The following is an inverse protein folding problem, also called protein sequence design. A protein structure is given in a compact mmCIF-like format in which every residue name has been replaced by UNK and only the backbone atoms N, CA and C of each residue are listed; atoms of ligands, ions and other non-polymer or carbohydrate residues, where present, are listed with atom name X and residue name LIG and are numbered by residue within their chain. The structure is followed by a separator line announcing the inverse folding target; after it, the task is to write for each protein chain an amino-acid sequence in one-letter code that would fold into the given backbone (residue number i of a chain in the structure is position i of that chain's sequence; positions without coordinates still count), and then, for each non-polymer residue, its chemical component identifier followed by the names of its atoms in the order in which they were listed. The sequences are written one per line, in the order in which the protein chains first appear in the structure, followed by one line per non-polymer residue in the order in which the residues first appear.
data_IF_399355707023
#
_entry.id   IF_399355707023
#
_cell.length_a   1.000
_cell.length_b   1.000
_cell.length_c   1.000
_cell.angle_alpha   90.00
_cell.angle_beta   90.00
_cell.angle_gamma   90.00
#
_symmetry.space_group_name_H-M   'P 1'
#
loop_
_entity.id
_entity.type
_entity.pdbx_description
1 polymer ?
#
# COMPACT_ATOMS: atom_id res chain seq x y z
N UNK A 1 -6.08 -4.14 -25.79
CA UNK A 1 -5.14 -4.60 -26.59
C UNK A 1 -5.05 -4.38 -28.05
N UNK A 2 -6.14 -4.33 -28.98
CA UNK A 2 -6.34 -3.56 -30.10
C UNK A 2 -5.72 -2.50 -30.52
N UNK A 3 -6.06 -1.40 -29.31
CA UNK A 3 -5.50 -0.06 -29.07
C UNK A 3 -3.90 -0.05 -29.40
N UNK A 4 -3.15 -0.95 -28.61
CA UNK A 4 -1.64 -0.90 -28.56
C UNK A 4 -1.42 -1.22 -29.77
N UNK A 5 -1.95 -1.90 -30.93
CA UNK A 5 -1.81 -2.46 -31.93
C UNK A 5 -1.59 -1.03 -33.27
N UNK A 6 -3.37 -0.86 -32.65
CA UNK A 6 -3.43 0.19 -33.45
C UNK A 6 -2.89 1.37 -33.61
N UNK A 7 -1.86 1.98 -32.46
CA UNK A 7 -1.44 3.33 -32.44
C UNK A 7 0.01 2.74 -31.95
N UNK A 8 0.63 1.72 -32.61
CA UNK A 8 1.66 1.08 -32.45
C UNK A 8 2.76 1.50 -30.95
N UNK A 9 1.66 1.06 -30.11
CA UNK A 9 2.13 0.78 -28.81
C UNK A 9 3.10 -0.11 -28.15
N UNK A 10 3.53 -0.69 -29.29
CA UNK A 10 4.34 -1.96 -28.81
C UNK A 10 5.60 -2.28 -29.84
N UNK A 11 6.37 -2.65 -30.02
CA UNK A 11 7.50 -2.78 -30.88
C UNK A 11 8.36 -4.47 -30.25
N UNK A 12 9.23 -4.67 -29.21
CA UNK A 12 9.81 -5.70 -28.53
C UNK A 12 8.67 -6.73 -28.22
N UNK A 13 7.47 -6.80 -27.94
CA UNK A 13 6.21 -6.93 -27.24
C UNK A 13 6.41 -7.21 -25.54
N UNK A 14 7.59 -7.49 -25.43
CA UNK A 14 8.13 -7.54 -23.46
C UNK A 14 6.96 -7.04 -22.80
N UNK A 15 7.25 -6.27 -22.52
CA UNK A 15 6.36 -4.83 -21.60
C UNK A 15 5.35 -4.92 -21.89
N UNK A 16 4.06 -5.16 -23.24
CA UNK A 16 3.37 -4.76 -23.67
C UNK A 16 2.31 -5.59 -22.94
N UNK A 17 1.99 -7.03 -22.01
CA UNK A 17 1.52 -7.30 -21.51
C UNK A 17 0.99 -6.67 -20.12
N UNK A 18 2.03 -6.41 -19.43
CA UNK A 18 2.05 -5.18 -18.15
C UNK A 18 1.35 -4.03 -18.96
N UNK A 19 1.22 -3.40 -19.66
CA UNK A 19 0.70 -1.90 -19.98
C UNK A 19 -0.77 -2.24 -20.43
N UNK A 20 -0.89 -3.05 -21.30
CA UNK A 20 -2.24 -3.71 -21.04
C UNK A 20 -3.18 -4.27 -20.22
N UNK A 21 -2.77 -4.43 -19.06
CA UNK A 21 -3.17 -5.21 -17.45
C UNK A 21 -3.15 -3.89 -17.04
N UNK A 22 -2.73 -3.01 -17.06
CA UNK A 22 -2.62 -1.38 -16.33
C UNK A 22 -3.57 -0.94 -17.10
N UNK A 23 -3.76 -0.79 -18.25
CA UNK A 23 -4.18 0.10 -19.22
C UNK A 23 -5.90 -0.44 -18.56
N UNK A 24 -6.14 -1.97 -18.98
CA UNK A 24 -7.53 -2.73 -18.75
C UNK A 24 -8.33 -2.69 -17.42
N UNK A 25 -7.24 -2.39 -16.30
CA UNK A 25 -7.72 -1.65 -14.84
C UNK A 25 -8.09 -0.37 -14.90
N UNK A 26 -7.42 0.48 -15.09
CA UNK A 26 -7.43 1.98 -15.94
C UNK A 26 -9.06 2.18 -17.03
N UNK A 27 -8.80 1.19 -17.22
CA UNK A 27 -10.69 1.19 -18.55
C UNK A 27 -11.48 0.84 -17.93
N UNK A 28 -11.44 -0.16 -16.69
CA UNK A 28 -12.85 -0.62 -15.79
C UNK A 28 -12.83 0.57 -14.64
N UNK A 29 -11.82 1.51 -14.15
CA UNK A 29 -12.02 1.83 -12.75
C UNK A 29 -12.49 3.17 -13.06
N UNK A 30 -12.11 3.66 -14.14
CA UNK A 30 -12.13 5.45 -14.43
C UNK A 30 -13.26 5.52 -15.63
N UNK A 31 -13.62 7.13 -15.80
CA UNK A 31 -15.12 7.56 -16.54
C UNK A 31 -14.16 7.96 -17.63
N UNK A 32 -13.39 8.72 -17.28
CA UNK A 32 -12.49 9.47 -18.67
C UNK A 32 -10.99 9.76 -18.37
N UNK A 33 -10.71 8.90 -19.29
CA UNK A 33 -8.95 8.61 -19.31
C UNK A 33 -7.96 10.50 -19.80
N UNK A 34 -7.67 10.84 -19.07
CA UNK A 34 -7.16 12.32 -19.17
C UNK A 34 -5.99 11.91 -18.92
N UNK A 35 -4.87 12.75 -19.05
CA UNK A 35 -3.52 12.28 -19.24
C UNK A 35 -2.68 12.00 -17.86
N UNK A 36 -3.30 12.71 -16.74
CA UNK A 36 -3.14 12.04 -14.82
C UNK A 36 -3.36 11.21 -15.18
N UNK A 37 -4.54 10.64 -15.13
CA UNK A 37 -5.45 8.82 -14.87
C UNK A 37 -4.20 8.29 -15.89
N UNK A 38 -3.62 8.44 -17.16
CA UNK A 38 -3.04 7.41 -17.71
C UNK A 38 -2.07 7.47 -17.59
N UNK A 39 -1.12 8.40 -17.17
CA UNK A 39 0.17 8.29 -16.20
C UNK A 39 0.44 7.67 -15.57
N UNK A 40 -0.54 8.09 -14.23
CA UNK A 40 -0.71 7.44 -12.52
C UNK A 40 -0.60 5.97 -13.49
N UNK A 41 -2.02 5.37 -13.81
CA UNK A 41 -1.85 3.86 -14.29
C UNK A 41 -1.05 3.56 -14.85
N UNK A 42 -0.10 3.74 -15.43
CA UNK A 42 0.84 3.36 -16.42
C UNK A 42 2.43 3.04 -15.88
N UNK A 43 2.42 4.72 -14.76
CA UNK A 43 4.38 4.32 -14.04
C UNK A 43 4.86 3.43 -13.52
N UNK A 44 3.73 2.52 -13.02
CA UNK A 44 4.76 0.92 -12.61
C UNK A 44 5.14 0.09 -14.24
N UNK A 45 5.15 0.91 -14.86
CA UNK A 45 5.50 -0.09 -16.53
C UNK A 45 6.72 0.37 -16.74
N UNK A 46 7.71 -0.29 -17.52
CA UNK A 46 9.11 0.32 -17.95
C UNK A 46 8.96 -0.36 -19.52
N UNK A 47 9.44 0.45 -20.55
CA UNK A 47 8.90 0.29 -22.11
C UNK A 47 10.49 1.02 -22.35
N UNK A 48 11.23 0.40 -23.05
CA UNK A 48 12.46 0.50 -23.36
C UNK A 48 13.00 1.02 -25.35
N UNK A 49 11.50 0.48 -25.91
CA UNK A 49 11.39 0.65 -27.04
C UNK A 49 10.89 1.87 -27.79
N UNK A 50 9.55 2.01 -26.82
CA UNK A 50 8.26 2.72 -27.81
C UNK A 50 8.20 4.23 -27.22
N UNK A 51 9.33 4.73 -26.74
CA UNK A 51 9.47 5.80 -25.90
C UNK A 51 8.09 6.19 -25.09
N UNK A 52 6.84 5.58 -24.49
CA UNK A 52 5.70 5.52 -24.31
C UNK A 52 4.92 6.52 -24.80
N UNK A 53 4.79 7.42 -25.58
CA UNK A 53 3.84 8.16 -26.27
C UNK A 53 2.80 7.43 -27.30
N UNK A 54 3.30 6.61 -28.09
CA UNK A 54 2.26 5.31 -28.82
C UNK A 54 1.47 4.87 -27.45
N UNK A 55 2.20 4.38 -26.90
CA UNK A 55 0.78 3.70 -25.62
C UNK A 55 0.06 4.65 -25.21
N UNK A 56 0.75 5.72 -24.53
CA UNK A 56 -0.44 7.17 -24.19
C UNK A 56 -1.19 7.30 -25.56
N UNK A 57 -0.96 7.38 -26.70
CA UNK A 57 -2.16 7.46 -27.67
C UNK A 57 -2.94 6.28 -27.48
N UNK A 58 -2.88 5.16 -27.61
CA UNK A 58 -4.01 4.00 -27.79
C UNK A 58 -4.08 4.14 -26.41
N UNK A 59 -4.06 4.24 -25.23
CA UNK A 59 -4.42 4.68 -24.23
C UNK A 59 -6.09 5.96 -24.32
N UNK A 60 -5.66 7.13 -24.20
CA UNK A 60 -6.95 8.35 -24.58
C UNK A 60 -7.70 7.66 -25.91
N UNK A 61 -7.22 6.63 -27.04
CA UNK A 61 -8.65 6.06 -27.84
C UNK A 61 -9.70 5.55 -27.49
N UNK A 62 -9.12 5.37 -25.67
CA UNK A 62 -10.13 4.06 -25.29
C UNK A 62 -11.28 5.16 -24.76
N UNK A 63 -11.22 6.56 -24.56
CA UNK A 63 -12.26 7.42 -24.35
C UNK A 63 -13.53 6.94 -25.15
N UNK A 64 -13.38 6.76 -26.50
CA UNK A 64 -14.66 6.69 -27.11
C UNK A 64 -14.95 5.33 -26.90
N UNK A 65 -14.74 4.09 -26.40
CA UNK A 65 -15.46 3.29 -26.21
C UNK A 65 -16.11 2.71 -25.42
N UNK A 66 -16.74 1.96 -26.01
CA UNK A 66 -18.02 1.16 -25.06
C UNK A 66 -17.60 0.32 -23.78
N UNK A 67 -17.62 0.49 -22.92
CA UNK A 67 -17.45 -0.17 -21.68
C UNK A 67 -17.95 -2.07 -21.26
N UNK A 68 -19.17 -1.67 -22.39
CA UNK A 68 -20.14 -3.00 -21.89
C UNK A 68 -19.20 -4.17 -22.77
N UNK A 69 -18.86 -4.98 -22.12
CA UNK A 69 -18.12 -6.41 -22.77
C UNK A 69 -18.53 -7.60 -21.70
N UNK A 70 -18.02 -8.50 -22.24
CA UNK A 70 -18.43 -9.89 -21.54
C UNK A 70 -18.17 -9.70 -19.61
N UNK A 71 -16.89 -9.08 -19.24
CA UNK A 71 -16.52 -9.21 -17.72
C UNK A 71 -17.75 -8.05 -17.35
N UNK A 72 -18.27 -7.32 -17.98
CA UNK A 72 -19.62 -6.27 -17.38
C UNK A 72 -20.59 -6.72 -17.34
N UNK A 73 -20.76 -7.90 -18.34
CA UNK A 73 -22.06 -8.34 -18.61
C UNK A 73 -22.09 -9.51 -17.13
N UNK A 74 -20.99 -10.51 -16.69
CA UNK A 74 -21.23 -11.17 -16.30
C UNK A 74 -20.91 -11.10 -14.76
N UNK A 75 -20.56 -9.54 -14.34
CA UNK A 75 -20.49 -9.33 -13.09
C UNK A 75 -21.12 -9.65 -11.85
N UNK A 76 -22.56 -9.53 -12.32
CA UNK A 76 -23.32 -10.01 -10.76
C UNK A 76 -22.99 -11.98 -10.71
N UNK A 77 -23.30 -12.46 -12.26
CA UNK A 77 -23.55 -13.85 -11.67
C UNK A 77 -22.06 -14.49 -11.28
N UNK A 78 -20.16 -13.78 -11.67
CA UNK A 78 -18.97 -13.93 -10.82
C UNK A 78 -19.33 -13.73 -9.40
N UNK A 79 -19.89 -12.72 -8.96
CA UNK A 79 -19.82 -12.27 -7.73
C UNK A 79 -20.79 -12.92 -6.82
N UNK A 80 -21.39 -13.78 -7.43
CA UNK A 80 -22.77 -14.40 -7.22
C UNK A 80 -21.91 -15.92 -6.57
N UNK A 81 -21.34 -16.10 -7.60
CA UNK A 81 -20.20 -17.15 -7.53
C UNK A 81 -19.40 -17.78 -6.35
N UNK A 82 -18.27 -16.22 -6.40
CA UNK A 82 -17.38 -16.05 -5.37
C UNK A 82 -17.91 -15.98 -3.79
N UNK A 83 -19.20 -15.76 -3.81
CA UNK A 83 -19.29 -15.22 -2.34
C UNK A 83 -20.11 -16.97 -2.22
N UNK A 84 -20.14 -17.55 -2.79
CA UNK A 84 -20.14 -19.46 -2.70
C UNK A 84 -19.11 -19.66 -2.30
N UNK A 85 -17.82 -19.47 -2.07
CA UNK A 85 -16.66 -19.76 -1.37
C UNK A 85 -16.61 -18.97 0.55
N UNK A 86 -16.64 -20.66 1.08
CA UNK A 86 -16.82 -20.60 2.44
C UNK A 86 -15.81 -19.57 2.60
N UNK A 87 -15.77 -18.99 3.67
CA UNK A 87 -15.35 -17.51 4.37
C UNK A 87 -14.07 -18.18 5.56
N UNK A 88 -13.77 -19.46 5.19
CA UNK A 88 -13.24 -20.06 6.39
C UNK A 88 -11.49 -19.18 6.88
N UNK A 89 -10.84 -19.44 7.66
CA UNK A 89 -9.82 -19.81 7.84
C UNK A 89 -8.76 -21.02 7.68
N UNK A 90 -7.80 -20.53 6.99
CA UNK A 90 -6.93 -21.59 5.43
C UNK A 90 -5.85 -21.64 6.28
N UNK A 91 -5.10 -23.02 6.83
CA UNK A 91 -4.05 -23.48 7.21
C UNK A 91 -3.26 -24.70 6.26
N UNK A 92 -1.94 -24.18 5.48
CA UNK A 92 -1.33 -25.21 4.51
C UNK A 92 -0.10 -25.71 5.28
N UNK A 93 0.40 -26.84 4.95
CA UNK A 93 1.52 -27.51 5.29
C UNK A 93 2.19 -28.62 4.37
N UNK A 94 3.13 -28.08 3.81
CA UNK A 94 3.75 -28.96 2.66
C UNK A 94 5.31 -29.24 3.22
N UNK A 95 5.58 -30.09 3.22
CA UNK A 95 7.18 -30.23 3.86
C UNK A 95 7.53 -29.31 5.15
N UNK A 96 8.30 -28.82 5.34
CA UNK A 96 8.89 -27.96 6.40
C UNK A 96 8.01 -26.99 6.42
N UNK A 97 7.26 -26.34 5.43
CA UNK A 97 6.32 -25.21 5.13
C UNK A 97 5.43 -24.65 5.44
N UNK A 98 4.61 -23.65 6.28
CA UNK A 98 3.62 -23.50 6.86
C UNK A 98 3.09 -22.12 6.21
N UNK A 99 2.05 -22.28 5.87
CA UNK A 99 0.89 -20.57 5.40
C UNK A 99 -0.26 -21.08 6.12
N UNK A 100 -1.01 -19.52 6.90
CA UNK A 100 -1.97 -19.54 7.58
C UNK A 100 -2.46 -18.27 7.14
N UNK A 101 -4.20 -18.26 6.84
CA UNK A 101 -5.06 -17.25 6.41
C UNK A 101 -6.12 -17.22 7.32
N UNK A 102 -5.79 -16.78 8.52
CA UNK A 102 -6.41 -16.20 9.54
C UNK A 102 -7.94 -15.52 8.80
N UNK A 103 -9.32 -15.71 9.52
CA UNK A 103 -10.20 -14.22 9.10
C UNK A 103 -10.77 -13.69 10.43
N UNK A 104 -10.35 -13.95 11.68
CA UNK A 104 -10.35 -13.24 13.22
C UNK A 104 -9.00 -12.82 13.36
N UNK A 105 -9.04 -11.68 14.35
CA UNK A 105 -8.08 -11.33 15.04
C UNK A 105 -8.01 -12.39 16.20
N UNK A 106 -8.67 -13.42 16.66
CA UNK A 106 -8.82 -14.17 17.82
C UNK A 106 -7.65 -15.35 17.21
N UNK A 107 -8.08 -15.38 15.81
CA UNK A 107 -7.12 -16.95 15.70
C UNK A 107 -6.23 -16.74 15.02
N UNK A 108 -5.98 -15.17 14.64
CA UNK A 108 -4.37 -14.89 14.68
C UNK A 108 -3.55 -14.81 15.84
N UNK A 109 -3.95 -14.44 17.05
CA UNK A 109 -3.36 -15.08 18.15
C UNK A 109 -3.19 -15.94 19.11
N UNK A 110 -4.22 -17.02 18.14
CA UNK A 110 -4.20 -18.47 18.47
C UNK A 110 -2.54 -19.28 17.72
N UNK A 111 -2.89 -18.73 16.29
CA UNK A 111 -1.87 -19.31 15.46
C UNK A 111 -0.29 -18.84 16.02
N UNK A 112 -0.05 -17.27 16.25
CA UNK A 112 0.38 -17.00 16.98
C UNK A 112 1.20 -17.20 17.73
N UNK A 113 0.87 -17.92 18.71
CA UNK A 113 1.11 -18.49 19.95
C UNK A 113 1.89 -19.87 19.52
N UNK A 114 1.47 -20.55 18.86
CA UNK A 114 1.95 -21.84 18.13
C UNK A 114 3.06 -21.21 17.14
N UNK A 115 3.42 -20.37 16.39
CA UNK A 115 4.25 -20.22 15.71
C UNK A 115 4.70 -18.52 15.17
N UNK A 116 5.25 -18.82 16.78
CA UNK A 116 6.10 -16.98 17.33
C UNK A 116 7.14 -16.40 16.26
N UNK A 117 7.62 -17.08 15.63
CA UNK A 117 8.37 -17.06 14.46
C UNK A 117 8.28 -16.98 13.13
N UNK A 118 6.65 -16.95 12.91
CA UNK A 118 6.12 -17.00 11.20
C UNK A 118 6.07 -15.45 10.78
N UNK A 119 6.63 -15.66 10.12
CA UNK A 119 6.36 -13.52 9.38
C UNK A 119 5.13 -13.47 8.95
N UNK A 120 4.86 -12.31 9.67
CA UNK A 120 3.22 -11.66 9.04
C UNK A 120 3.63 -10.76 7.48
N UNK A 121 2.70 -11.40 6.77
CA UNK A 121 2.49 -10.73 5.40
C UNK A 121 1.24 -10.52 5.24
N UNK A 122 0.91 -8.84 4.37
CA UNK A 122 0.12 -8.09 4.77
C UNK A 122 0.40 -8.12 2.38
N UNK A 123 1.16 -6.92 1.88
CA UNK A 123 1.13 -6.80 0.85
C UNK A 123 2.59 -7.53 0.26
N UNK A 124 3.54 -8.41 0.86
CA UNK A 124 4.55 -8.74 0.81
C UNK A 124 5.59 -7.75 -0.25
N UNK A 125 5.68 -6.77 -0.30
CA UNK A 125 5.93 -5.56 -1.17
C UNK A 125 7.52 -5.60 -0.70
N UNK A 126 7.60 -5.82 0.58
CA UNK A 126 9.25 -5.85 1.16
C UNK A 126 9.46 -7.39 1.72
N UNK A 127 8.84 -8.50 1.80
CA UNK A 127 9.32 -9.35 2.79
C UNK A 127 9.60 -10.59 1.78
N UNK A 128 8.98 -10.27 0.43
CA UNK A 128 9.75 -11.37 -1.10
C UNK A 128 11.00 -11.26 -1.52
N UNK A 129 11.56 -9.77 -0.66
CA UNK A 129 12.77 -9.46 -0.88
C UNK A 129 14.04 -10.65 -0.47
N UNK A 130 12.86 -11.48 0.82
CA UNK A 130 14.22 -12.57 1.45
C UNK A 130 14.48 -13.69 0.28
N UNK A 131 12.88 -13.63 -0.04
CA UNK A 131 12.90 -14.77 -1.69
C UNK A 131 14.17 -14.27 -2.51
N UNK A 132 13.77 -13.05 -3.41
CA UNK A 132 14.20 -12.77 -4.59
C UNK A 132 15.68 -12.08 -4.92
N UNK A 133 16.14 -11.34 -3.55
CA UNK A 133 17.22 -10.59 -3.44
C UNK A 133 18.43 -11.13 -2.25
N UNK A 134 17.48 -11.90 -1.38
CA UNK A 134 17.89 -12.79 -0.44
C UNK A 134 18.76 -13.90 -0.76
N UNK A 135 17.83 -14.83 -1.76
CA UNK A 135 17.59 -15.84 -2.31
C UNK A 135 17.63 -16.67 -1.01
N UNK A 136 16.57 -16.18 0.51
CA UNK A 136 16.54 -17.15 1.04
C UNK A 136 15.06 -17.91 1.11
N UNK A 137 14.78 -19.07 1.54
CA UNK A 137 13.36 -20.11 2.04
C UNK A 137 12.71 -18.76 2.73
N UNK A 138 11.57 -18.86 2.79
CA UNK A 138 10.34 -18.60 4.11
C UNK A 138 9.76 -19.89 5.09
N UNK A 139 9.78 -20.11 6.03
CA UNK A 139 9.56 -21.42 6.00
C UNK A 139 8.30 -21.20 7.00
N UNK A 140 7.92 -20.09 7.29
CA UNK A 140 6.42 -20.03 8.13
C UNK A 140 5.67 -18.47 7.60
N UNK A 141 4.21 -18.30 6.75
CA UNK A 141 3.75 -16.94 7.13
C UNK A 141 2.13 -17.03 7.19
N UNK A 142 1.97 -15.72 8.23
CA UNK A 142 0.32 -15.96 8.54
C UNK A 142 0.00 -14.43 7.44
N UNK A 143 -0.56 -14.48 6.67
CA UNK A 143 -1.37 -13.75 5.97
C UNK A 143 -2.50 -13.11 6.90
N UNK A 144 -2.59 -11.76 6.79
CA UNK A 144 -3.00 -11.03 7.73
C UNK A 144 -4.35 -10.20 6.21
N UNK A 145 -4.15 -10.21 5.23
CA UNK A 145 -5.12 -9.30 4.65
C UNK A 145 -6.66 -10.13 4.52
N UNK A 146 -6.47 -11.12 5.00
CA UNK A 146 -8.01 -12.37 5.08
C UNK A 146 -8.44 -11.85 6.40
N UNK A 147 -8.06 -10.80 6.74
CA UNK A 147 -8.88 -10.12 8.56
C UNK A 147 -9.30 -9.27 8.32
N UNK A 148 -11.00 -9.03 7.98
CA UNK A 148 -11.57 -7.99 7.64
C UNK A 148 -10.68 -6.84 8.84
N UNK A 149 -11.49 -7.46 10.13
CA UNK A 149 -11.32 -6.20 11.48
C UNK A 149 -9.90 -5.55 11.44
N UNK A 150 -8.62 -5.93 10.23
CA UNK A 150 -7.68 -5.03 10.30
C UNK A 150 -7.71 -4.27 9.09
N UNK A 151 -8.70 -4.21 8.42
CA UNK A 151 -9.06 -3.45 6.56
C UNK A 151 -10.18 -2.02 7.05
N UNK A 152 -9.68 -1.05 7.39
CA UNK A 152 -10.49 -0.11 8.03
C UNK A 152 -9.75 1.11 8.23
N UNK A 153 -10.55 2.20 8.02
CA UNK A 153 -9.86 3.72 8.22
C UNK A 153 -11.05 4.51 9.41
N UNK A 154 -10.75 4.91 10.25
CA UNK A 154 -11.60 5.57 11.29
C UNK A 154 -11.28 7.23 11.65
N UNK A 155 -11.99 7.91 11.84
CA UNK A 155 -11.90 9.30 12.42
C UNK A 155 -12.83 9.17 13.12
N UNK A 156 -12.05 10.07 14.47
CA UNK A 156 -13.28 10.23 15.91
C UNK A 156 -12.71 11.85 16.59
N UNK A 157 -12.57 12.59 15.40
CA UNK A 157 -12.11 14.39 15.37
C UNK A 157 -10.83 14.38 16.18
N UNK A 158 -10.13 13.61 16.73
CA UNK A 158 -8.48 13.87 17.48
C UNK A 158 -7.61 13.02 16.78
N UNK A 159 -7.59 11.64 16.04
CA UNK A 159 -6.58 11.00 15.39
C UNK A 159 -7.63 10.38 14.21
N UNK A 160 -7.00 9.94 13.30
CA UNK A 160 -7.49 8.90 11.81
C UNK A 160 -6.51 8.08 12.64
N UNK A 161 -7.32 6.58 12.44
CA UNK A 161 -6.74 5.24 12.97
C UNK A 161 -7.17 4.78 12.01
N UNK A 162 -6.21 4.11 11.07
CA UNK A 162 -5.77 3.09 10.66
C UNK A 162 -5.46 1.77 10.61
N UNK A 163 -6.19 0.59 9.84
CA UNK A 163 -5.83 -0.56 10.36
C UNK A 163 -4.60 -1.36 9.83
N UNK A 164 -4.14 -2.35 10.32
CA UNK A 164 -3.08 -2.84 9.61
C UNK A 164 -2.56 -3.34 8.18
N UNK A 165 -3.77 -4.02 7.28
CA UNK A 165 -3.96 -4.56 6.88
C UNK A 165 -4.63 -3.74 5.38
N UNK A 166 -4.98 -2.13 5.52
CA UNK A 166 -5.47 -1.50 4.84
C UNK A 166 -4.83 -1.03 3.90
N UNK A 167 -4.57 -1.11 2.06
CA UNK A 167 -3.97 -0.95 1.65
C UNK A 167 -3.64 0.58 1.51
N UNK A 168 -2.28 1.25 1.05
CA UNK A 168 -2.03 2.50 0.71
C UNK A 168 -2.60 3.23 -0.19
N UNK A 169 -3.21 2.80 -1.31
CA UNK A 169 -4.28 3.09 -2.27
C UNK A 169 -5.47 3.66 -1.69
N UNK A 170 -5.96 3.15 -0.75
CA UNK A 170 -7.11 3.33 0.76
C UNK A 170 -6.79 4.58 0.94
N UNK A 171 -5.99 4.46 1.83
CA UNK A 171 -5.37 5.27 3.08
C UNK A 171 -5.27 6.88 2.13
N UNK A 172 -4.41 6.93 0.78
CA UNK A 172 -3.87 7.77 0.03
C UNK A 172 -4.89 8.66 0.02
N UNK A 173 -6.23 8.18 -0.97
CA UNK A 173 -7.59 8.94 -1.36
C UNK A 173 -8.17 9.45 -0.41
N UNK A 174 -8.00 8.29 1.07
CA UNK A 174 -8.91 8.76 2.54
C UNK A 174 -8.16 10.36 3.38
N UNK A 175 -6.59 10.29 2.94
CA UNK A 175 -6.02 11.06 3.82
C UNK A 175 -5.82 12.63 3.23
N UNK A 176 -6.00 12.95 1.83
CA UNK A 176 -6.10 13.78 0.91
C UNK A 176 -6.80 15.00 1.74
N UNK A 177 -7.89 14.91 1.84
CA UNK A 177 -8.53 15.71 2.43
C UNK A 177 -8.05 16.52 4.09
N UNK A 178 -7.13 15.53 4.82
CA UNK A 178 -6.16 16.23 5.68
C UNK A 178 -4.81 16.84 5.60
N UNK A 179 -4.15 16.07 4.38
CA UNK A 179 -2.88 16.40 4.07
C UNK A 179 -2.38 16.27 2.68
N UNK A 180 -2.62 17.22 1.97
CA UNK A 180 -2.81 17.16 0.21
C UNK A 180 -1.08 17.11 0.16
N UNK A 181 -0.26 17.05 1.33
CA UNK A 181 1.46 17.02 0.89
C UNK A 181 2.06 15.59 0.97
N UNK A 182 0.78 15.16 2.13
CA UNK A 182 0.97 13.12 2.03
C UNK A 182 0.57 12.56 1.29
N UNK A 183 -0.52 13.07 0.23
CA UNK A 183 -1.29 12.54 -0.83
C UNK A 183 -0.12 12.41 -1.98
N UNK A 184 0.50 13.67 -1.99
CA UNK A 184 1.44 13.68 -3.14
C UNK A 184 2.74 13.02 -3.08
N UNK A 185 2.88 13.01 -1.93
CA UNK A 185 3.97 11.62 -1.47
C UNK A 185 3.85 9.99 -1.67
N UNK A 186 2.50 9.94 -1.28
CA UNK A 186 1.87 8.66 -1.25
C UNK A 186 1.54 8.53 -3.07
N UNK A 187 1.08 9.59 -4.09
CA UNK A 187 1.61 9.18 -5.54
C UNK A 187 2.73 8.65 -6.16
N UNK A 188 3.63 8.95 -5.61
CA UNK A 188 5.01 8.96 -5.83
C UNK A 188 5.61 7.70 -4.93
N UNK A 189 4.77 6.92 -4.07
CA UNK A 189 5.10 5.98 -2.93
C UNK A 189 5.29 4.61 -4.53
N UNK A 190 6.37 4.02 -4.63
CA UNK A 190 6.51 2.99 -5.73
C UNK A 190 5.16 3.77 -6.99
N UNK A 191 4.85 2.17 -7.40
CA UNK A 191 3.69 2.53 -8.49
C UNK A 191 1.86 2.20 -7.98
N UNK A 192 0.79 2.02 -8.81
CA UNK A 192 0.02 1.85 -8.45
C UNK A 192 -1.03 0.51 -7.99
N UNK A 193 0.45 -0.37 -8.58
CA UNK A 193 0.00 -1.48 -8.74
C UNK A 193 1.09 -2.29 -7.23
N UNK A 194 1.96 -1.59 -6.53
CA UNK A 194 2.31 -1.54 -5.36
C UNK A 194 1.48 -1.03 -4.21
N UNK A 195 0.84 0.14 -4.41
CA UNK A 195 -0.41 0.56 -3.51
C UNK A 195 -1.41 -0.30 -3.10
N UNK A 196 -2.03 -0.96 -4.06
CA UNK A 196 -2.88 -1.57 -4.32
C UNK A 196 -2.96 -2.61 -3.31
N UNK A 197 -2.22 -3.18 -2.59
CA UNK A 197 -1.25 -3.93 -2.07
C UNK A 197 -0.52 -3.80 -0.97
N UNK A 198 0.94 -2.88 -0.84
CA UNK A 198 1.21 -2.25 0.31
C UNK A 198 0.55 -1.63 1.43
N UNK A 199 0.91 -1.76 2.60
CA UNK A 199 0.35 -0.90 3.56
C UNK A 199 1.21 -0.56 4.78
N UNK A 200 0.91 0.68 5.64
CA UNK A 200 1.47 1.71 6.49
C UNK A 200 2.07 0.52 7.15
N UNK A 201 1.00 0.18 8.00
CA UNK A 201 1.97 -0.95 8.87
C UNK A 201 2.75 -1.57 8.54
N UNK A 202 2.57 -2.24 7.28
CA UNK A 202 4.15 -3.05 6.79
C UNK A 202 5.29 -1.93 6.31
N UNK A 203 5.06 -1.14 6.35
CA UNK A 203 6.62 0.27 5.56
C UNK A 203 6.58 0.30 7.25
N UNK A 204 6.17 0.54 7.85
CA UNK A 204 5.95 0.96 10.10
C UNK A 204 7.25 -0.02 10.18
N UNK A 205 6.88 -1.91 9.86
CA UNK A 205 7.05 -2.90 10.69
C UNK A 205 8.57 -3.30 10.13
N UNK A 206 8.48 -2.71 8.58
CA UNK A 206 10.09 -2.90 8.02
C UNK A 206 11.17 -1.99 8.89
N UNK A 207 10.54 -0.68 8.83
CA UNK A 207 11.34 0.41 9.35
C UNK A 207 12.91 0.39 8.34
N UNK A 208 12.43 0.69 6.72
CA UNK A 208 13.60 1.24 6.21
C UNK A 208 13.42 2.37 6.60
N UNK A 209 15.38 3.23 6.60
CA UNK A 209 15.64 4.79 6.76
C UNK A 209 14.53 5.77 5.27
N UNK A 210 14.67 4.53 4.56
CA UNK A 210 14.01 5.20 2.76
C UNK A 210 12.80 4.99 2.71
N UNK A 211 12.26 4.84 3.79
CA UNK A 211 10.57 4.79 3.63
C UNK A 211 9.93 6.27 3.90
N UNK A 212 9.29 6.45 2.64
CA UNK A 212 8.84 7.60 2.63
C UNK A 212 7.48 8.21 3.52
N UNK A 213 7.27 7.11 3.93
CA UNK A 213 5.90 7.77 4.98
C UNK A 213 6.16 7.59 6.71
N UNK A 214 7.33 6.96 6.74
CA UNK A 214 8.07 7.35 8.35
C UNK A 214 8.44 9.01 8.67
N UNK A 215 9.46 10.07 8.02
CA UNK A 215 9.26 11.16 8.30
C UNK A 215 7.79 11.57 8.28
N UNK A 216 7.43 11.45 7.17
CA UNK A 216 5.54 11.51 7.93
C UNK A 216 5.16 11.71 8.82
N UNK A 217 4.79 10.17 9.31
CA UNK A 217 4.30 9.95 10.29
C UNK A 217 4.66 10.60 11.69
N UNK A 218 6.07 10.15 11.65
CA UNK A 218 7.16 11.28 13.04
C UNK A 218 6.81 12.43 13.09
N UNK A 219 6.70 13.34 11.89
CA UNK A 219 6.42 14.92 11.97
C UNK A 219 4.94 15.02 12.42
N UNK A 220 4.37 13.89 12.32
CA UNK A 220 2.65 13.78 13.13
C UNK A 220 2.25 13.55 13.83
N UNK A 221 3.44 12.74 14.67
CA UNK A 221 3.48 12.02 15.94
C UNK A 221 2.63 11.27 16.47
N UNK A 222 2.87 10.14 15.21
CA UNK A 222 1.97 8.71 14.81
C UNK A 222 2.49 7.76 16.26
N UNK A 223 1.21 6.81 16.63
CA UNK A 223 1.22 6.02 17.45
C UNK A 223 0.72 4.72 16.85
N UNK A 224 1.82 3.59 17.32
CA UNK A 224 1.33 2.48 16.96
C UNK A 224 1.17 2.17 17.91
N UNK A 225 -0.32 0.94 17.10
CA UNK A 225 -1.04 0.01 18.37
C UNK A 225 -0.74 -1.31 18.12
N UNK A 226 -0.08 -1.67 18.90
CA UNK A 226 0.29 -2.87 18.94
C UNK A 226 -0.27 -4.16 19.86
N UNK A 227 -0.79 -5.11 19.55
CA UNK A 227 -1.66 -6.54 20.28
C UNK A 227 -0.46 -6.91 20.07
N UNK A 228 -0.84 -7.95 21.48
CA UNK A 228 -0.15 -9.63 21.56
C UNK A 228 -1.76 -10.38 21.94
N UNK A 229 -1.10 -12.07 22.59
CA UNK A 229 -2.56 -12.51 22.71
C UNK A 229 -3.30 -11.96 23.84
N UNK A 230 -2.15 -11.23 25.35
CA UNK A 230 -2.99 -11.08 26.48
C UNK A 230 -3.19 -9.79 26.43
N UNK A 231 -2.42 -8.47 25.41
CA UNK A 231 -2.02 -7.35 26.15
C UNK A 231 -2.24 -6.13 24.55
N UNK A 232 -2.61 -4.79 25.09
CA UNK A 232 -2.63 -4.21 23.94
C UNK A 232 -1.42 -3.12 24.37
N UNK A 233 -0.69 -2.55 23.48
CA UNK A 233 0.21 -1.78 23.96
C UNK A 233 0.34 -0.40 23.05
N UNK A 234 0.02 0.80 23.35
CA UNK A 234 0.24 1.94 22.36
C UNK A 234 1.27 2.68 22.54
N UNK A 235 2.36 2.99 21.89
CA UNK A 235 3.57 3.64 21.86
C UNK A 235 3.86 4.87 20.65
N UNK A 236 4.20 5.60 20.93
CA UNK A 236 4.85 6.87 19.98
C UNK A 236 5.78 6.61 18.97
N UNK A 237 5.52 6.75 17.37
CA UNK A 237 5.97 5.87 16.54
C UNK A 237 7.79 6.27 17.02
N UNK A 238 8.12 7.16 17.31
CA UNK A 238 9.67 7.79 17.61
C UNK A 238 9.86 6.80 18.54
N UNK A 239 9.44 6.09 19.48
CA UNK A 239 9.92 5.59 20.73
C UNK A 239 9.69 4.14 19.86
N UNK A 240 8.99 3.50 18.50
CA UNK A 240 8.94 2.27 18.17
C UNK A 240 10.18 1.84 17.25
N UNK A 241 10.74 2.95 16.55
CA UNK A 241 12.20 2.75 16.09
C UNK A 241 13.04 2.42 17.27
N UNK A 242 14.23 1.66 16.73
CA UNK A 242 15.18 1.31 17.82
C UNK A 242 16.99 1.30 17.45
N UNK A 243 16.84 1.56 15.80
CA UNK A 243 17.67 0.92 15.11
C UNK A 243 17.71 0.91 13.35
N UNK A 244 18.86 1.15 12.51
CA UNK A 244 18.19 0.56 11.21
C UNK A 244 17.28 -0.71 11.61
N UNK A 245 16.30 -1.06 10.34
CA UNK A 245 15.37 -1.73 10.31
C UNK A 245 15.34 -2.77 11.42
N UNK A 246 15.17 -1.86 13.07
CA UNK A 246 14.97 -2.44 14.18
C UNK A 246 13.70 -1.85 15.02
N UNK A 247 13.11 -2.31 15.30
CA UNK A 247 11.78 -1.70 16.45
C UNK A 247 11.38 -2.27 16.97
N UNK A 248 10.67 -2.06 18.25
CA UNK A 248 10.02 -2.77 19.69
C UNK A 248 9.56 -3.36 18.87
N UNK A 249 8.16 -4.06 17.72
CA UNK A 249 7.98 -5.28 18.14
C UNK A 249 8.64 -6.81 18.29
N UNK A 250 8.05 -6.86 19.35
CA UNK A 250 8.63 -8.32 19.60
C UNK A 250 7.84 -9.62 19.27
N UNK A 251 8.41 -10.31 18.79
CA UNK A 251 7.86 -11.53 18.39
C UNK A 251 6.36 -12.73 19.18
N UNK A 252 5.48 -12.76 17.98
CA UNK A 252 4.16 -12.68 18.88
C UNK A 252 3.46 -11.45 19.24
N UNK A 253 4.26 -10.20 18.90
CA UNK A 253 3.34 -9.39 18.91
C UNK A 253 2.44 -8.93 17.10
N UNK A 254 1.90 -7.84 16.94
CA UNK A 254 1.57 -7.75 15.52
C UNK A 254 1.19 -6.25 15.58
N UNK A 255 0.89 -5.02 14.53
CA UNK A 255 1.00 -4.12 14.56
C UNK A 255 -0.93 -4.13 14.08
N UNK A 256 -1.24 -3.29 15.10
CA UNK A 256 -3.19 -3.85 14.86
C UNK A 256 -3.63 -2.59 13.85
N UNK A 257 -3.03 -1.78 14.28
CA UNK A 257 -3.54 0.20 13.95
C UNK A 257 -2.25 1.04 14.07
N UNK A 258 -2.38 1.93 13.03
CA UNK A 258 -2.01 3.09 13.32
C UNK A 258 -2.77 4.30 13.58
N UNK A 259 -2.46 5.11 14.56
CA UNK A 259 -2.97 6.56 14.82
C UNK A 259 -2.10 7.81 14.55
N UNK A 260 -2.65 8.66 13.65
CA UNK A 260 -1.87 9.70 13.21
C UNK A 260 -3.31 11.00 13.52
N UNK A 261 -2.50 11.61 14.60
CA UNK A 261 -2.90 13.01 15.09
C UNK A 261 -3.74 14.19 14.00
N UNK A 262 -4.98 14.59 14.49
CA UNK A 262 -5.16 15.77 13.70
C UNK A 262 -4.91 16.57 13.90
N UNK A 263 -4.13 17.89 13.27
CA UNK A 263 -3.75 19.27 13.61
C UNK A 263 -4.40 19.88 13.11
N UNK A 264 -5.31 20.44 13.20
CA UNK A 264 -6.09 21.41 11.84
C UNK A 264 -5.97 22.87 11.79
N UNK A 265 -5.05 23.34 13.18
CA UNK A 265 -4.19 24.55 13.15
C UNK A 265 -2.50 24.72 12.70
N UNK A 266 -2.42 23.57 12.58
CA UNK A 266 -0.78 23.45 12.02
C UNK A 266 -0.68 23.47 10.64
N UNK A 267 0.72 24.17 10.16
CA UNK A 267 0.71 24.10 8.95
C UNK A 267 1.95 23.36 8.54
N UNK A 268 1.13 21.85 7.29
CA UNK A 268 1.78 20.67 7.52
C UNK A 268 2.41 20.73 6.17
N UNK A 269 3.43 20.43 6.30
CA UNK A 269 4.51 20.17 4.71
C UNK A 269 5.34 19.31 4.38
N UNK A 270 4.84 18.43 3.67
CA UNK A 270 6.34 17.45 3.01
C UNK A 270 6.90 17.34 1.65
N UNK A 271 8.00 16.90 1.46
CA UNK A 271 8.47 16.81 0.33
C UNK A 271 9.71 15.20 -0.12
N UNK A 272 9.62 14.92 -1.42
CA UNK A 272 10.04 14.30 -1.69
C UNK A 272 11.05 14.49 -2.71
N UNK A 273 12.59 14.38 -2.92
CA UNK A 273 13.60 14.55 -4.12
C UNK A 273 14.37 12.63 -4.16
N UNK A 274 14.18 12.21 -5.43
CA UNK A 274 14.34 11.19 -6.00
C UNK A 274 15.43 11.63 -7.57
N UNK A 275 15.84 10.89 -7.78
CA UNK A 275 16.70 10.98 -8.92
C UNK A 275 15.20 10.63 -10.57
N UNK A 276 14.60 9.57 -10.47
CA UNK A 276 13.31 10.28 -11.29
C UNK A 276 12.16 10.37 -10.36
N UNK A 277 11.07 10.87 -10.50
CA UNK A 277 10.02 11.58 -10.68
C UNK A 277 8.71 10.27 -9.82
N UNK A 278 8.86 9.44 -10.65
CA UNK A 278 7.97 7.95 -10.52
C UNK A 278 8.78 6.95 -9.95
N UNK A 279 8.29 6.11 -9.05
CA UNK A 279 8.98 4.98 -8.89
C UNK A 279 10.33 4.68 -8.48
N UNK A 280 10.59 5.77 -7.76
CA UNK A 280 12.00 5.50 -7.06
C UNK A 280 12.27 6.12 -5.64
N UNK A 281 13.45 5.40 -5.04
CA UNK A 281 13.58 5.55 -3.59
C UNK A 281 13.95 7.18 -3.61
N UNK A 282 13.65 7.61 -2.43
CA UNK A 282 13.90 9.35 -1.52
C UNK A 282 15.34 9.21 -1.65
N UNK A 283 15.65 9.94 -2.42
CA UNK A 283 17.36 10.41 -2.03
C UNK A 283 17.12 11.70 -0.55
N UNK A 284 16.26 11.98 -0.95
CA UNK A 284 15.53 12.90 0.93
C UNK A 284 14.18 13.02 0.55
N UNK A 285 13.44 12.78 1.94
CA UNK A 285 11.95 12.89 2.41
C UNK A 285 11.91 13.56 3.51
N UNK A 286 11.46 14.53 3.74
CA UNK A 286 11.25 15.49 4.76
C UNK A 286 9.91 15.93 4.95
N UNK A 287 9.60 15.98 5.97
CA UNK A 287 8.01 16.78 6.66
C UNK A 287 8.21 17.20 7.71
N UNK A 288 7.49 18.05 7.81
CA UNK A 288 7.01 19.16 8.65
C UNK A 288 5.83 19.75 9.24
N UNK A 289 5.55 19.83 10.67
CA UNK A 289 4.66 20.15 11.20
C UNK A 289 4.51 20.90 12.51
N UNK A 290 3.72 22.46 11.88
CA UNK A 290 4.28 23.56 12.65
C UNK A 290 2.70 24.21 13.27
N UNK A 291 2.90 24.34 14.54
CA UNK A 291 2.03 25.22 15.14
C UNK A 291 2.81 26.86 15.21
N UNK A 292 1.93 27.96 14.34
CA UNK A 292 2.45 29.62 14.21
C UNK A 292 1.17 30.03 15.03
N UNK A 293 1.76 30.92 16.18
CA UNK A 293 0.40 31.97 16.49
C UNK A 293 1.74 33.59 16.54
N UNK A 294 0.97 34.34 16.39
CA UNK A 294 1.57 35.53 16.17
C UNK A 294 2.66 35.37 15.38
N UNK A 295 2.67 35.40 14.55
CA UNK A 295 4.20 35.25 13.36
C UNK A 295 5.17 34.15 14.47
N UNK A 296 5.10 33.47 15.81
CA UNK A 296 6.21 32.83 16.02
C UNK A 296 5.36 31.11 16.27
N UNK A 297 6.80 29.93 16.37
CA UNK A 297 6.84 28.95 16.00
C UNK A 297 6.24 28.62 17.46
N UNK A 298 5.14 27.67 17.87
CA UNK A 298 5.14 27.19 19.29
C UNK A 298 5.47 26.08 19.84
N UNK A 299 5.40 25.29 18.70
CA UNK A 299 5.26 23.51 18.98
C UNK A 299 5.68 22.87 17.48
N UNK A 300 6.27 22.08 17.24
CA UNK A 300 7.25 21.13 15.84
C UNK A 300 7.33 20.16 16.43
#
# INVERSE_FOLDING_TARGET
QQAMVNYHGSQCGFCTPGFVMSLFSMFKNHDRFKDKVIKDSIAGNLCRCTGYQPIIKAARSLNNKNKIDHFTKNKQSIIALLKKINNESIAIYKKDKKYFAPRYIQELKKILKKNINSHLLSGGTDLSLIVTKERKDINSVIYMNSIEELNYIKNNGKYIEVGSTTPLIKFENYIQKYYPDFTAILKRYGSQQIRNVCTIAGNIATASPIGDTLPILLSLDAKVVLKSIKKTKIISLNDFFIDYRKTKLKKGQFIDSIRIPLFPKNIFKAYKISKRFDDDISSVCASFNLEVINKKIKNI
#
